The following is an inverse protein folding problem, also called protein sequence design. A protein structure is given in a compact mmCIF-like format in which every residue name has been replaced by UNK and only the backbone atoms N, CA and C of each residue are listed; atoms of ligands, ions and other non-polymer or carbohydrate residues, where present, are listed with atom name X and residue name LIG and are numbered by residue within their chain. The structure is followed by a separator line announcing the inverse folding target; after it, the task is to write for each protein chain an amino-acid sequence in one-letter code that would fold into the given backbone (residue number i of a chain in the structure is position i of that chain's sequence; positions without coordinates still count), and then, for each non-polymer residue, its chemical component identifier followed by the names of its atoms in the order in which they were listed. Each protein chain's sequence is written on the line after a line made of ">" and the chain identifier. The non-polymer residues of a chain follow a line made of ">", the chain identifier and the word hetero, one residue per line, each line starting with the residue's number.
data_IF_535631354161
#
_entry.id   IF_535631354161
#
_cell.length_a   1.000
_cell.length_b   1.000
_cell.length_c   1.000
_cell.angle_alpha   90.00
_cell.angle_beta   90.00
_cell.angle_gamma   90.00
#
_symmetry.space_group_name_H-M   'P 1'
#
loop_
_entity.id
_entity.type
_entity.pdbx_description
1 polymer ?
#
# COMPACT_ATOMS: atom_id res chain seq x y z
N UNK A 1 28.19 -21.18 33.18
CA UNK A 1 27.25 -21.64 32.09
C UNK A 1 27.06 -20.26 31.74
N UNK A 2 27.50 -20.38 30.09
CA UNK A 2 27.64 -18.94 29.27
C UNK A 2 26.41 -18.96 28.81
N UNK A 3 25.66 -18.10 29.37
CA UNK A 3 24.06 -18.33 28.40
C UNK A 3 24.75 -17.68 26.90
N UNK A 4 23.75 -18.69 25.93
CA UNK A 4 24.01 -18.44 24.72
C UNK A 4 23.00 -17.20 24.44
N UNK A 5 23.71 -15.87 23.69
CA UNK A 5 23.04 -14.65 23.28
C UNK A 5 21.66 -15.28 22.43
N UNK A 6 20.89 -15.05 22.02
CA UNK A 6 19.62 -15.59 21.06
C UNK A 6 19.89 -13.98 20.16
N UNK A 7 19.93 -14.49 18.81
CA UNK A 7 20.39 -13.55 17.56
C UNK A 7 18.71 -13.48 17.27
N UNK A 8 18.80 -11.70 16.88
CA UNK A 8 17.00 -11.31 16.68
C UNK A 8 17.42 -11.20 15.57
N UNK A 9 16.13 -11.48 14.64
CA UNK A 9 15.96 -10.88 13.56
C UNK A 9 15.37 -10.19 13.36
N UNK A 10 15.93 -8.68 12.84
CA UNK A 10 15.34 -7.44 12.76
C UNK A 10 14.89 -7.41 11.21
N UNK A 11 13.66 -6.92 10.94
CA UNK A 11 13.15 -6.43 9.42
C UNK A 11 13.26 -5.31 9.44
N UNK A 12 13.82 -4.58 8.37
CA UNK A 12 13.70 -2.97 8.33
C UNK A 12 13.41 -2.70 6.72
N UNK A 13 13.03 -1.94 6.81
CA UNK A 13 12.64 -1.05 5.34
C UNK A 13 14.06 -0.37 4.50
N UNK A 14 14.18 -0.12 3.40
CA UNK A 14 15.09 0.37 3.00
C UNK A 14 15.28 1.64 2.35
N UNK A 15 14.51 2.43 3.60
CA UNK A 15 14.13 3.67 2.96
C UNK A 15 14.84 4.89 3.75
N UNK A 16 15.35 5.95 3.25
CA UNK A 16 15.86 7.38 3.52
C UNK A 16 15.23 7.62 5.30
N UNK A 17 14.33 7.51 5.41
CA UNK A 17 13.92 8.09 6.82
C UNK A 17 14.53 7.06 8.11
N UNK A 18 14.10 5.65 6.99
CA UNK A 18 14.77 4.69 8.56
C UNK A 18 16.16 5.05 8.99
N UNK A 19 17.04 5.20 7.64
CA UNK A 19 18.87 5.30 8.12
C UNK A 19 18.66 5.62 9.61
N UNK A 20 18.66 6.50 9.48
CA UNK A 20 19.26 7.17 11.24
C UNK A 20 18.70 6.13 12.15
N UNK A 21 17.86 4.74 11.78
CA UNK A 21 17.44 4.46 13.46
C UNK A 21 18.64 3.04 12.95
N UNK A 22 18.95 2.51 11.62
CA UNK A 22 19.60 1.06 11.45
C UNK A 22 20.96 1.67 10.94
N UNK A 23 21.80 2.95 11.42
CA UNK A 23 22.70 3.16 10.64
C UNK A 23 24.02 2.54 11.38
N UNK A 24 23.62 2.54 12.79
CA UNK A 24 24.94 1.72 13.93
C UNK A 24 24.34 -0.11 14.12
N UNK A 25 23.50 -0.31 13.23
CA UNK A 25 22.96 -1.56 13.52
C UNK A 25 23.45 -2.52 12.01
N UNK A 26 24.20 -1.58 11.01
CA UNK A 26 24.85 -2.09 9.71
C UNK A 26 25.68 -2.64 10.06
N UNK A 27 26.45 -2.64 11.39
CA UNK A 27 28.15 -3.12 11.67
C UNK A 27 27.95 -4.10 11.89
N UNK A 28 28.64 -5.65 11.66
CA UNK A 28 28.04 -6.71 11.64
C UNK A 28 28.20 -6.71 13.78
N UNK A 29 27.24 -7.49 14.24
CA UNK A 29 26.70 -7.73 15.76
C UNK A 29 26.70 -9.49 15.79
N UNK A 30 26.87 -9.79 16.34
CA UNK A 30 26.67 -11.62 16.45
C UNK A 30 25.54 -11.42 17.20
N UNK A 31 24.47 -10.61 17.69
CA UNK A 31 23.70 -10.70 17.97
C UNK A 31 22.04 -10.11 17.66
N UNK A 32 22.69 -9.66 16.35
CA UNK A 32 21.10 -9.30 15.35
C UNK A 32 21.86 -9.63 14.29
N UNK A 33 20.85 -10.08 13.22
CA UNK A 33 20.58 -10.28 12.00
C UNK A 33 19.58 -8.80 11.27
N UNK A 34 20.08 -8.58 10.25
CA UNK A 34 18.98 -7.19 9.45
C UNK A 34 18.20 -8.11 8.37
N UNK A 35 17.27 -8.21 8.13
CA UNK A 35 16.50 -8.40 7.02
C UNK A 35 15.45 -7.29 6.52
N UNK A 36 15.96 -7.24 4.99
CA UNK A 36 15.59 -6.01 4.33
C UNK A 36 14.89 -5.76 3.25
N UNK A 37 13.17 -5.59 3.94
CA UNK A 37 12.26 -5.97 2.74
C UNK A 37 10.77 -4.76 2.80
N UNK A 38 10.69 -4.36 1.60
CA UNK A 38 9.83 -4.03 1.31
C UNK A 38 8.44 -3.82 2.81
N UNK A 39 7.36 -2.34 3.19
CA UNK A 39 6.86 -2.45 4.16
C UNK A 39 5.67 -4.11 4.18
N UNK A 40 5.11 -3.85 2.75
CA UNK A 40 4.11 -5.18 2.54
C UNK A 40 4.68 -6.44 2.92
N UNK A 41 5.89 -6.32 2.92
CA UNK A 41 6.75 -7.61 3.41
C UNK A 41 6.80 -8.07 4.73
N UNK A 42 6.81 -7.39 5.38
CA UNK A 42 7.80 -7.25 6.81
C UNK A 42 6.34 -7.76 7.68
N UNK A 43 5.07 -6.63 7.81
CA UNK A 43 4.19 -7.39 8.76
C UNK A 43 3.76 -9.56 8.18
N UNK A 44 3.72 -9.92 7.10
CA UNK A 44 3.54 -10.91 7.04
C UNK A 44 4.62 -11.44 7.49
N UNK A 45 6.07 -11.66 7.45
CA UNK A 45 7.27 -11.96 7.75
C UNK A 45 7.13 -12.06 9.19
N UNK A 46 6.80 -10.80 10.02
CA UNK A 46 6.78 -10.99 11.48
C UNK A 46 5.31 -11.97 12.18
N UNK A 47 4.34 -12.10 11.24
CA UNK A 47 3.21 -12.90 11.66
C UNK A 47 4.08 -14.22 11.57
N UNK A 48 4.79 -14.64 10.44
CA UNK A 48 4.66 -15.95 9.95
C UNK A 48 6.44 -16.06 10.79
N UNK A 49 6.72 -15.41 12.08
CA UNK A 49 8.10 -15.13 12.64
C UNK A 49 9.06 -15.80 11.65
N UNK A 50 9.34 -15.24 10.59
CA UNK A 50 10.48 -15.34 9.50
C UNK A 50 10.82 -13.92 10.25
N UNK A 51 11.07 -13.00 10.44
CA UNK A 51 11.50 -12.07 11.68
C UNK A 51 11.02 -11.94 12.78
N UNK A 52 12.02 -11.34 14.20
CA UNK A 52 11.40 -11.59 15.28
C UNK A 52 11.40 -10.16 15.78
N UNK A 53 11.75 -8.87 15.10
CA UNK A 53 11.41 -7.31 15.38
C UNK A 53 11.13 -6.65 14.32
N UNK A 54 10.10 -5.97 13.70
CA UNK A 54 10.23 -5.42 12.61
C UNK A 54 9.82 -4.44 12.44
N UNK A 55 10.33 -3.23 11.39
CA UNK A 55 9.63 -1.37 11.46
C UNK A 55 8.38 -1.73 10.56
N UNK A 56 7.22 -1.93 10.84
CA UNK A 56 5.87 -1.54 10.04
C UNK A 56 5.50 -0.93 10.53
N UNK A 57 4.26 -0.43 9.34
CA UNK A 57 3.00 0.72 9.82
C UNK A 57 2.14 0.67 11.02
N UNK A 58 1.93 1.58 11.67
CA UNK A 58 1.11 1.81 12.30
C UNK A 58 -0.02 0.99 12.27
N UNK A 59 -0.59 1.07 11.29
CA UNK A 59 -1.47 0.43 10.95
C UNK A 59 -1.95 -1.55 10.90
N UNK A 60 -0.90 -1.78 11.12
CA UNK A 60 -0.33 -3.20 10.95
C UNK A 60 -0.72 -3.66 12.44
N UNK A 61 -1.21 -2.62 13.21
CA UNK A 61 -0.81 -3.06 14.60
C UNK A 61 -2.81 -2.89 15.14
N UNK A 62 -3.70 -2.32 14.35
CA UNK A 62 -4.77 -2.64 14.29
C UNK A 62 -5.91 -4.24 13.39
N UNK A 63 -4.40 -4.96 12.91
CA UNK A 63 -4.82 -5.81 12.01
C UNK A 63 -4.08 -7.22 13.26
N UNK A 64 -3.03 -6.74 13.61
CA UNK A 64 -2.36 -7.40 14.82
C UNK A 64 -2.59 -6.88 16.29
N UNK A 65 -3.42 -6.86 17.09
CA UNK A 65 -3.95 -6.15 18.60
C UNK A 65 -2.66 -7.04 19.46
N UNK A 66 -2.43 -8.15 19.15
CA UNK A 66 -1.80 -8.92 19.74
C UNK A 66 0.06 -8.66 19.97
N UNK A 67 0.74 -7.87 19.21
CA UNK A 67 1.75 -7.05 18.53
C UNK A 67 2.18 -5.99 19.60
N UNK A 68 3.31 -5.81 20.26
CA UNK A 68 3.49 -4.86 21.39
C UNK A 68 4.48 -3.89 20.31
N UNK A 69 4.75 -2.55 20.29
CA UNK A 69 5.34 -1.43 20.09
C UNK A 69 6.53 -1.33 21.10
N UNK A 70 8.40 -0.99 20.05
CA UNK A 70 9.27 -1.49 21.15
C UNK A 70 8.96 0.29 21.56
N UNK A 71 9.13 0.69 22.71
CA UNK A 71 8.94 2.05 23.37
C UNK A 71 10.09 2.39 23.05
N UNK A 72 9.51 4.12 22.40
CA UNK A 72 9.98 5.20 21.98
C UNK A 72 11.71 5.64 20.83
N UNK A 73 10.65 3.78 20.42
CA UNK A 73 11.55 3.50 18.65
C UNK A 73 10.16 3.92 17.83
N UNK A 74 10.34 4.73 16.83
CA UNK A 74 9.54 4.90 15.77
C UNK A 74 9.97 6.29 14.32
N UNK A 75 9.27 6.25 13.54
CA UNK A 75 9.38 6.80 12.48
C UNK A 75 7.74 8.01 12.63
N UNK A 76 7.95 9.45 13.10
CA UNK A 76 6.73 10.25 12.84
C UNK A 76 7.26 11.48 12.55
N UNK A 77 6.27 12.32 11.98
CA UNK A 77 6.81 13.52 11.75
C UNK A 77 5.35 14.24 12.77
N UNK A 78 5.46 15.79 12.99
CA UNK A 78 4.58 16.52 13.91
C UNK A 78 3.74 16.99 12.79
N UNK A 79 3.94 17.14 11.58
CA UNK A 79 3.19 18.23 10.28
C UNK A 79 3.44 16.79 9.32
N UNK A 80 3.64 17.45 8.21
CA UNK A 80 4.15 17.25 6.80
C UNK A 80 5.09 16.97 6.85
N UNK A 81 5.34 15.53 5.92
CA UNK A 81 6.19 14.69 5.14
C UNK A 81 6.07 14.47 4.36
N UNK A 82 7.06 15.31 3.19
CA UNK A 82 7.80 15.17 2.07
C UNK A 82 7.65 14.18 1.60
N UNK A 83 7.53 12.99 1.91
CA UNK A 83 8.01 11.74 1.51
C UNK A 83 6.52 10.65 0.63
N UNK A 84 5.20 11.29 1.23
CA UNK A 84 4.28 10.78 1.42
C UNK A 84 3.05 11.95 0.64
N UNK A 85 3.23 11.79 -0.68
CA UNK A 85 2.28 12.43 -1.37
C UNK A 85 1.31 12.12 -2.08
N UNK A 86 0.25 11.97 -2.48
CA UNK A 86 -0.73 12.25 -3.02
C UNK A 86 -1.04 13.05 -4.37
N UNK A 87 -0.52 12.32 -5.10
CA UNK A 87 -0.17 13.52 -6.53
C UNK A 87 -1.51 13.18 -7.44
N UNK A 88 -2.02 14.74 -8.22
CA UNK A 88 -3.06 14.62 -8.89
C UNK A 88 -3.12 15.55 -10.13
N UNK A 89 -3.26 15.15 -11.27
CA UNK A 89 -3.19 16.27 -12.55
C UNK A 89 -4.17 17.15 -12.68
N UNK A 90 -5.11 16.89 -11.81
CA UNK A 90 -6.64 17.73 -11.75
C UNK A 90 -6.83 18.11 -9.99
N UNK A 91 -7.12 19.58 -10.02
CA UNK A 91 -8.21 19.83 -8.67
C UNK A 91 -8.66 18.29 -8.28
N UNK A 92 -8.89 18.39 -7.07
CA UNK A 92 -9.39 17.32 -6.18
C UNK A 92 -11.07 17.20 -6.38
N UNK A 93 -11.53 18.56 -6.83
CA UNK A 93 -13.25 19.27 -7.56
C UNK A 93 -13.36 18.59 -8.76
N UNK A 94 -12.32 18.32 -9.70
CA UNK A 94 -12.41 17.74 -10.97
C UNK A 94 -12.13 16.70 -11.06
N UNK A 95 -11.91 15.39 -10.67
CA UNK A 95 -11.35 14.34 -10.25
C UNK A 95 -12.71 13.36 -11.21
N UNK A 96 -12.21 12.97 -12.11
CA UNK A 96 -13.63 11.83 -13.22
C UNK A 96 -13.18 10.49 -13.09
N UNK A 97 -13.98 9.79 -13.23
CA UNK A 97 -14.07 8.46 -13.67
C UNK A 97 -15.03 8.04 -14.98
N UNK A 98 -14.25 7.37 -15.58
CA UNK A 98 -15.18 6.58 -16.49
C UNK A 98 -16.10 5.51 -16.16
N UNK A 99 -17.62 5.79 -16.26
CA UNK A 99 -18.48 4.24 -15.80
C UNK A 99 -18.91 4.06 -17.30
N UNK A 100 -19.31 2.44 -17.09
CA UNK A 100 -19.72 1.66 -18.17
C UNK A 100 -21.22 1.51 -17.62
N UNK A 101 -21.89 2.16 -18.30
CA UNK A 101 -23.44 1.35 -18.21
C UNK A 101 -23.55 -0.06 -19.26
N UNK A 102 -24.05 -0.97 -18.77
CA UNK A 102 -23.98 -2.36 -18.91
C UNK A 102 -25.36 -2.46 -20.01
N UNK A 103 -26.58 -1.64 -19.76
CA UNK A 103 -27.44 -2.00 -20.43
C UNK A 103 -27.69 -1.50 -22.02
N UNK A 104 -26.82 -0.02 -22.14
CA UNK A 104 -26.34 0.39 -23.51
C UNK A 104 -24.78 -0.31 -23.94
N UNK A 105 -24.16 -0.73 -23.17
CA UNK A 105 -22.48 -1.27 -23.39
C UNK A 105 -21.72 0.69 -23.82
N UNK A 106 -22.25 1.05 -23.31
CA UNK A 106 -21.43 2.79 -23.31
C UNK A 106 -21.10 3.38 -22.41
N UNK A 107 -20.15 4.42 -22.26
CA UNK A 107 -19.35 4.89 -21.38
C UNK A 107 -19.98 6.40 -20.97
N UNK A 108 -19.75 7.20 -19.87
CA UNK A 108 -19.86 7.95 -19.18
C UNK A 108 -19.36 8.18 -18.21
N UNK A 109 -18.29 9.79 -18.24
CA UNK A 109 -17.40 10.50 -17.54
C UNK A 109 -18.40 11.00 -16.67
N UNK A 110 -18.25 10.67 -15.30
CA UNK A 110 -18.47 10.96 -13.67
C UNK A 110 -17.39 11.07 -12.30
N UNK A 111 -17.92 12.49 -11.95
CA UNK A 111 -17.17 13.20 -10.95
C UNK A 111 -17.20 12.14 -10.17
N UNK A 112 -16.11 12.12 -8.93
CA UNK A 112 -15.99 11.64 -8.15
C UNK A 112 -15.55 12.51 -6.80
N UNK A 113 -15.37 12.43 -5.97
CA UNK A 113 -15.03 13.20 -4.39
C UNK A 113 -13.76 12.17 -3.87
N UNK A 114 -12.91 12.73 -3.86
CA UNK A 114 -11.80 11.39 -3.38
C UNK A 114 -11.55 12.38 -2.00
N UNK A 115 -11.55 10.99 -0.76
CA UNK A 115 -11.22 11.33 0.40
C UNK A 115 -9.74 11.41 1.13
N UNK A 116 -9.22 10.74 0.33
CA UNK A 116 -7.38 10.44 0.84
C UNK A 116 -7.60 9.02 -0.47
N UNK A 117 -5.78 8.71 0.37
CA UNK A 117 -5.64 7.59 -0.55
C UNK A 117 -5.14 6.12 1.66
N UNK A 118 -4.80 5.16 0.80
CA UNK A 118 -4.66 3.95 1.95
C UNK A 118 -4.00 3.08 1.23
N UNK A 119 -2.73 3.26 1.93
CA UNK A 119 -1.58 2.53 1.05
C UNK A 119 -1.68 2.75 -0.59
N UNK A 120 -1.92 1.71 -1.50
CA UNK A 120 -1.87 1.95 -2.88
C UNK A 120 -3.74 2.20 -3.53
N UNK A 121 -4.39 2.18 -2.13
CA UNK A 121 -5.78 2.39 -2.80
C UNK A 121 -6.30 4.09 -2.78
N UNK A 122 -7.33 4.19 -3.58
CA UNK A 122 -7.74 5.72 -3.43
C UNK A 122 -9.06 5.53 -2.73
N UNK A 123 -9.33 6.44 -1.75
CA UNK A 123 -10.50 6.19 -1.21
C UNK A 123 -11.61 7.76 -2.01
N UNK A 124 -12.85 6.82 -2.45
CA UNK A 124 -14.06 7.42 -2.61
C UNK A 124 -14.66 7.68 -2.08
N UNK A 125 -15.14 9.36 -1.02
CA UNK A 125 -15.69 9.34 -0.53
C UNK A 125 -17.64 9.87 -1.04
N UNK A 126 -17.80 9.67 -2.43
CA UNK A 126 -18.80 10.03 -2.80
C UNK A 126 -19.00 9.79 -4.53
N UNK A 127 -19.84 10.21 -5.19
CA UNK A 127 -19.79 10.19 -6.88
C UNK A 127 -20.02 8.75 -7.37
N UNK A 128 -19.49 8.00 -6.85
CA UNK A 128 -20.07 6.23 -7.01
C UNK A 128 -21.42 5.21 -5.99
N UNK A 129 -21.96 4.73 -6.88
CA UNK A 129 -22.99 3.70 -6.53
C UNK A 129 -22.69 2.72 -6.41
N UNK A 130 -22.82 1.94 -5.37
CA UNK A 130 -23.01 0.24 -5.75
C UNK A 130 -23.42 -0.38 -6.96
N UNK A 131 -22.65 -1.49 -7.05
CA UNK A 131 -22.93 -1.94 -8.52
C UNK A 131 -22.42 -1.72 -9.60
N UNK A 132 -21.91 0.35 -9.57
CA UNK A 132 -21.37 0.77 -11.06
C UNK A 132 -20.00 0.04 -11.62
N UNK A 133 -20.16 -0.07 -12.83
CA UNK A 133 -18.88 -0.52 -12.92
C UNK A 133 -18.20 0.44 -13.44
N UNK A 134 -16.75 0.55 -13.26
CA UNK A 134 -15.50 1.65 -13.38
C UNK A 134 -14.73 1.30 -14.53
N UNK A 135 -14.55 1.84 -15.64
CA UNK A 135 -13.25 0.94 -16.39
C UNK A 135 -12.26 2.06 -15.85
N UNK A 136 -11.03 0.73 -15.73
CA UNK A 136 -10.02 1.18 -15.14
C UNK A 136 -8.63 1.17 -16.42
N UNK A 137 -8.70 0.37 -17.48
CA UNK A 137 -8.03 0.99 -18.45
C UNK A 137 -8.29 1.54 -19.80
N UNK A 138 -7.46 1.94 -20.69
CA UNK A 138 -7.72 2.82 -21.72
C UNK A 138 -8.59 4.19 -21.83
N UNK A 139 -9.12 4.72 -20.19
CA UNK A 139 -9.51 5.81 -19.74
C UNK A 139 -9.49 7.34 -20.56
N UNK A 140 -8.24 7.25 -21.35
CA UNK A 140 -7.64 8.69 -21.84
C UNK A 140 -7.55 8.61 -23.08
N UNK A 141 -8.59 7.33 -24.16
CA UNK A 141 -8.80 7.11 -25.37
C UNK A 141 -10.10 7.13 -25.19
N UNK A 142 -10.78 7.23 -24.41
CA UNK A 142 -12.36 7.10 -24.46
C UNK A 142 -13.33 8.36 -24.36
N UNK A 143 -14.31 8.45 -25.34
CA UNK A 143 -14.88 9.88 -25.33
C UNK A 143 -16.45 9.77 -24.45
N UNK A 144 -17.61 10.45 -23.62
CA UNK A 144 -18.08 9.81 -23.17
C UNK A 144 -19.51 9.65 -24.48
N UNK A 145 -20.24 9.00 -24.01
CA UNK A 145 -21.22 8.06 -25.27
C UNK A 145 -20.69 6.86 -25.79
N UNK A 146 -19.52 6.46 -25.90
CA UNK A 146 -18.47 5.87 -26.79
C UNK A 146 -18.80 4.70 -26.44
N UNK A 147 -19.71 3.81 -27.49
CA UNK A 147 -19.61 2.39 -27.41
C UNK A 147 -18.33 1.77 -26.53
N UNK A 148 -18.13 0.59 -26.03
CA UNK A 148 -17.34 -0.62 -25.69
C UNK A 148 -17.54 -1.91 -25.78
N UNK A 149 -17.02 -2.65 -25.92
CA UNK A 149 -17.34 -4.05 -25.23
C UNK A 149 -15.99 -4.67 -23.87
N UNK A 150 -16.48 -5.18 -23.15
CA UNK A 150 -15.80 -5.84 -21.62
C UNK A 150 -14.86 -6.28 -22.39
N UNK A 151 -13.45 -6.32 -21.87
CA UNK A 151 -12.43 -7.31 -22.26
C UNK A 151 -12.51 -8.89 -21.61
N UNK A 152 -12.56 -9.52 -22.34
CA UNK A 152 -12.82 -11.12 -21.88
C UNK A 152 -11.18 -11.48 -21.98
N UNK A 153 -10.52 -11.53 -21.02
CA UNK A 153 -9.23 -12.38 -20.82
C UNK A 153 -9.88 -13.91 -21.36
N UNK A 154 -8.69 -14.26 -22.77
CA UNK A 154 -8.55 -15.58 -22.96
C UNK A 154 -8.55 -16.20 -21.55
N UNK A 155 -9.42 -17.05 -20.99
CA UNK A 155 -8.75 -18.29 -20.19
C UNK A 155 -7.24 -18.97 -21.15
N UNK A 156 -6.26 -18.37 -20.87
CA UNK A 156 -5.12 -19.47 -21.34
C UNK A 156 -4.48 -20.07 -20.03
N UNK A 157 -4.79 -21.32 -20.18
CA UNK A 157 -4.58 -22.59 -18.99
C UNK A 157 -3.44 -21.90 -18.18
N UNK A 158 -3.79 -22.39 -16.75
CA UNK A 158 -3.06 -22.64 -16.19
C UNK A 158 -2.13 -24.14 -16.26
N UNK A 159 -0.79 -23.69 -16.51
CA UNK A 159 0.38 -24.90 -16.80
C UNK A 159 1.27 -24.69 -15.64
N UNK A 160 1.45 -25.85 -15.37
CA UNK A 160 2.42 -26.09 -13.52
C UNK A 160 3.32 -25.40 -13.54
#
# INVERSE_FOLDING_TARGET
>A
MTASRRSWRLGVVPYLNVQPLIAHLSTPRDDVDIVAAVPSRLAPMLAEGAVDVAIVPVFALLDHPEWAMVPRVGIASPGEVMSVAVLSASPREEITRVILDPASMTVKVQPVVVAGADGNEVVVASGLSPGQVVVTAGVHVLTAGQKVRLYAASSAASAP
#
